data_IF_447114274255
#
_entry.id   IF_447114274255
#
_cell.length_a   1.000
_cell.length_b   1.000
_cell.length_c   1.000
_cell.angle_alpha   90.00
_cell.angle_beta   90.00
_cell.angle_gamma   90.00
#
_symmetry.space_group_name_H-M   'P 1'
#
loop_
_entity.id
_entity.type
_entity.pdbx_description
1 polymer ?
#
# COMPACT_ATOMS: atom_id res chain seq x y z
N UNK A 1 5.93 -19.63 6.75
CA UNK A 1 5.93 -18.50 6.45
C UNK A 1 4.52 -17.88 6.04
N UNK A 2 3.72 -17.08 6.26
CA UNK A 2 2.21 -17.08 5.54
C UNK A 2 1.89 -17.01 3.86
N UNK A 3 0.58 -16.96 3.96
CA UNK A 3 0.64 -17.04 2.55
C UNK A 3 0.27 -15.69 2.40
N UNK A 4 -0.21 -14.68 3.15
CA UNK A 4 0.16 -13.35 2.62
C UNK A 4 1.03 -12.50 2.86
N UNK A 5 2.05 -13.03 3.27
CA UNK A 5 3.16 -12.48 3.35
C UNK A 5 4.20 -13.00 2.09
N UNK A 6 4.22 -14.22 1.59
CA UNK A 6 5.11 -14.86 0.53
C UNK A 6 4.15 -13.69 -0.87
N UNK A 7 2.83 -13.91 -1.18
CA UNK A 7 2.37 -12.96 -1.97
C UNK A 7 2.76 -11.42 -1.61
N UNK A 8 2.88 -10.71 -0.49
CA UNK A 8 3.54 -9.56 -0.27
C UNK A 8 4.89 -9.55 -0.83
N UNK A 9 5.52 -10.45 -0.40
CA UNK A 9 7.26 -10.43 -0.61
C UNK A 9 7.43 -11.03 -2.36
N UNK A 10 5.98 -11.45 -3.49
CA UNK A 10 5.82 -12.18 -4.81
C UNK A 10 6.00 -10.93 -5.35
N UNK A 11 6.25 -11.40 -6.85
CA UNK A 11 6.81 -10.68 -8.02
C UNK A 11 5.45 -9.69 -8.03
N UNK A 12 5.69 -8.54 -8.64
CA UNK A 12 4.64 -7.40 -9.18
C UNK A 12 5.39 -6.98 -9.88
N UNK A 13 4.04 -6.13 -11.31
CA UNK A 13 4.37 -5.49 -12.28
C UNK A 13 4.04 -3.55 -11.67
N UNK A 14 5.14 -3.34 -11.86
CA UNK A 14 4.99 -1.37 -11.67
C UNK A 14 4.10 -1.47 -13.26
N UNK A 15 3.35 -0.10 -12.65
CA UNK A 15 2.00 0.37 -13.90
C UNK A 15 3.03 1.42 -13.75
N UNK A 16 3.47 1.97 -14.93
CA UNK A 16 4.17 2.92 -15.26
C UNK A 16 2.91 4.23 -15.81
N UNK A 17 2.01 3.42 -16.83
CA UNK A 17 1.48 4.74 -17.43
C UNK A 17 0.13 5.13 -16.68
N UNK A 18 -0.31 6.34 -17.01
CA UNK A 18 -1.30 6.89 -15.50
C UNK A 18 -2.76 6.23 -17.12
N UNK A 19 -3.05 5.74 -18.17
CA UNK A 19 -4.02 5.39 -18.16
C UNK A 19 -3.92 3.71 -17.97
N UNK A 20 -2.71 3.18 -17.72
CA UNK A 20 -2.98 1.67 -17.02
C UNK A 20 -3.70 1.84 -15.46
N UNK A 21 -2.79 2.82 -14.76
CA UNK A 21 -2.94 3.05 -13.69
C UNK A 21 -5.07 3.16 -13.50
N UNK A 22 -4.98 4.12 -14.30
CA UNK A 22 -6.74 4.36 -14.81
C UNK A 22 -7.29 3.13 -14.51
N UNK A 23 -6.62 2.22 -15.56
CA UNK A 23 -7.26 1.19 -15.60
C UNK A 23 -7.54 0.09 -14.64
N UNK A 24 -6.46 0.05 -14.04
CA UNK A 24 -6.39 -1.36 -12.80
C UNK A 24 -7.27 -0.26 -12.14
N UNK A 25 -7.45 0.76 -11.68
CA UNK A 25 -8.26 1.34 -10.43
C UNK A 25 -9.89 0.83 -10.83
N UNK A 26 -10.52 1.55 -12.46
CA UNK A 26 -11.25 1.09 -12.36
C UNK A 26 -12.00 -0.08 -12.36
N UNK A 27 -11.01 -1.02 -12.60
CA UNK A 27 -11.37 -2.27 -12.87
C UNK A 27 -11.37 -3.53 -11.33
N UNK A 28 -11.46 -2.55 -9.94
CA UNK A 28 -11.06 -2.41 -8.88
C UNK A 28 -12.57 -2.12 -8.44
N UNK A 29 -13.26 -1.22 -8.79
CA UNK A 29 -14.36 -0.09 -8.81
C UNK A 29 -15.13 -1.30 -9.04
N UNK A 30 -15.22 -1.84 -10.56
CA UNK A 30 -16.17 -2.45 -11.43
C UNK A 30 -16.15 -4.03 -10.53
N UNK A 31 -15.24 -4.82 -10.10
CA UNK A 31 -15.09 -5.80 -9.16
C UNK A 31 -14.99 -5.60 -7.43
N UNK A 32 -15.36 -4.98 -6.97
CA UNK A 32 -15.16 -4.52 -5.67
C UNK A 32 -15.49 -5.63 -4.20
N UNK A 33 -15.94 -7.04 -4.53
CA UNK A 33 -16.44 -8.11 -3.87
C UNK A 33 -15.21 -8.30 -3.06
N UNK A 34 -14.97 -9.34 -1.92
CA UNK A 34 -14.30 -10.38 -1.72
C UNK A 34 -12.76 -9.33 -1.59
N UNK A 35 -12.60 -8.16 -1.07
CA UNK A 35 -11.68 -7.22 -1.01
C UNK A 35 -10.95 -7.03 0.26
N UNK A 36 -9.76 -6.98 0.72
CA UNK A 36 -9.45 -6.33 2.05
C UNK A 36 -8.36 -4.85 1.71
N UNK A 37 -9.05 -3.79 2.11
CA UNK A 37 -8.37 -2.73 1.89
C UNK A 37 -7.45 -2.38 3.19
N UNK A 38 -5.86 -2.77 3.25
CA UNK A 38 -5.00 -2.49 4.16
C UNK A 38 -4.43 -1.13 4.28
N UNK A 39 -4.97 -0.08 5.17
CA UNK A 39 -3.69 0.71 5.21
C UNK A 39 -2.91 0.87 6.20
N UNK A 40 -1.22 0.78 5.77
CA UNK A 40 -0.21 0.44 7.00
C UNK A 40 -0.49 1.38 8.17
N UNK A 41 -1.05 2.59 8.02
CA UNK A 41 -1.56 3.65 9.01
C UNK A 41 -1.90 3.18 10.38
N UNK A 42 -3.10 2.15 9.61
CA UNK A 42 -4.24 1.88 10.60
C UNK A 42 -4.28 0.47 11.13
N UNK A 43 -4.68 -0.25 11.58
CA UNK A 43 -5.07 -1.21 11.95
C UNK A 43 -5.68 -2.64 11.02
N UNK A 44 -4.75 -3.48 11.54
CA UNK A 44 -4.70 -4.67 10.17
C UNK A 44 -6.48 -5.18 10.00
N UNK A 45 -6.92 -5.02 9.04
CA UNK A 45 -8.26 -5.42 9.15
C UNK A 45 -8.24 -7.21 9.11
N UNK A 46 -9.98 -7.07 9.73
CA UNK A 46 -9.81 -8.55 10.15
C UNK A 46 -10.81 -8.99 8.98
N UNK A 47 -11.72 -7.87 8.40
CA UNK A 47 -12.37 -8.65 7.61
C UNK A 47 -12.62 -7.89 6.30
N UNK A 48 -12.79 -8.12 5.26
CA UNK A 48 -13.45 -7.55 3.53
C UNK A 48 -14.15 -6.65 3.99
N UNK A 49 -13.95 -5.54 2.90
CA UNK A 49 -14.50 -4.28 3.08
C UNK A 49 -16.19 -4.71 1.96
N UNK A 50 -17.35 -4.21 2.40
CA UNK A 50 -18.40 -3.78 1.55
C UNK A 50 -17.85 -3.21 0.51
N UNK A 51 -18.98 -3.88 -1.20
CA UNK A 51 -18.48 -3.42 -2.23
C UNK A 51 -18.17 -1.95 -1.96
N UNK A 52 -19.68 -1.17 -1.55
CA UNK A 52 -20.04 0.33 -1.41
C UNK A 52 -18.83 1.02 -1.06
N UNK A 53 -18.09 0.64 0.37
CA UNK A 53 -17.16 1.07 1.14
C UNK A 53 -15.68 1.29 0.37
N UNK A 54 -15.76 -0.23 -0.08
CA UNK A 54 -14.41 -0.23 -1.14
C UNK A 54 -14.48 0.99 -2.01
N UNK A 55 -15.77 0.67 -3.02
CA UNK A 55 -15.72 1.25 -4.36
C UNK A 55 -15.08 3.09 -3.59
N UNK A 56 -15.83 3.57 -3.19
CA UNK A 56 -15.78 4.80 -2.46
C UNK A 56 -14.19 5.19 -1.79
N UNK A 57 -13.36 4.32 -1.50
CA UNK A 57 -11.75 4.41 -1.27
C UNK A 57 -10.95 4.23 -2.07
N UNK A 58 -11.12 3.23 -3.12
CA UNK A 58 -10.45 3.15 -4.58
C UNK A 58 -10.94 4.81 -5.38
N UNK A 59 -11.74 5.12 -4.98
CA UNK A 59 -12.02 6.38 -5.95
C UNK A 59 -11.17 7.53 -5.16
N UNK A 60 -10.97 7.55 -4.02
CA UNK A 60 -10.40 8.56 -2.99
C UNK A 60 -8.91 8.23 -3.01
N UNK A 61 -8.85 6.91 -3.29
CA UNK A 61 -7.35 7.07 -3.44
C UNK A 61 -6.91 7.13 -4.81
N UNK A 62 -7.51 7.07 -5.74
CA UNK A 62 -6.77 7.71 -7.43
C UNK A 62 -7.59 9.16 -7.56
N UNK A 63 -8.55 9.77 -6.78
CA UNK A 63 -8.06 11.36 -6.55
C UNK A 63 -6.62 11.72 -5.52
N UNK A 64 -6.62 10.98 -4.82
CA UNK A 64 -4.76 11.39 -3.92
C UNK A 64 -4.13 11.01 -5.13
N UNK A 65 -3.59 10.05 -5.75
CA UNK A 65 -3.21 9.92 -6.66
C UNK A 65 -3.18 10.96 -7.72
N UNK A 66 -4.30 11.43 -8.64
CA UNK A 66 -4.29 12.56 -9.19
C UNK A 66 -4.42 14.18 -8.78
N UNK A 67 -4.56 14.17 -7.57
CA UNK A 67 -3.86 15.90 -7.11
C UNK A 67 -2.66 15.61 -6.39
N UNK A 68 -2.08 14.65 -6.06
CA UNK A 68 -0.56 14.96 -5.56
C UNK A 68 0.57 14.13 -6.01
N UNK A 69 0.50 13.43 -7.03
CA UNK A 69 1.67 12.64 -8.11
C UNK A 69 1.39 13.57 -9.39
N UNK A 70 2.42 14.77 -8.88
CA UNK A 70 2.45 15.83 -9.93
C UNK A 70 3.65 15.41 -10.37
N UNK A 71 3.77 13.90 -11.19
CA UNK A 71 4.82 13.38 -12.27
C UNK A 71 3.95 12.74 -13.45
N UNK A 72 4.98 12.37 -14.40
CA UNK A 72 4.56 12.55 -15.93
C UNK A 72 4.28 11.00 -15.83
N UNK A 73 4.29 10.41 -15.10
CA UNK A 73 3.69 8.44 -14.83
C UNK A 73 3.36 8.40 -13.49
N UNK A 74 2.83 7.21 -13.56
CA UNK A 74 2.13 6.58 -12.30
C UNK A 74 3.45 5.96 -11.59
N UNK A 75 4.02 4.95 -11.74
CA UNK A 75 5.25 4.47 -10.89
C UNK A 75 5.24 4.07 -9.41
N UNK A 76 3.57 4.38 -9.04
CA UNK A 76 3.34 3.91 -7.82
C UNK A 76 2.56 2.84 -7.26
N UNK A 77 1.72 2.28 -8.78
CA UNK A 77 0.99 1.32 -8.22
C UNK A 77 1.57 0.03 -8.62
N UNK A 78 1.28 -0.77 -8.24
CA UNK A 78 1.67 -2.31 -8.62
C UNK A 78 0.61 -3.56 -8.56
N UNK A 79 0.72 -4.28 -9.13
CA UNK A 79 -0.20 -5.63 -8.86
C UNK A 79 0.25 -6.79 -9.43
N UNK A 80 0.16 -8.20 -8.83
CA UNK A 80 0.85 -9.63 -9.27
C UNK A 80 0.58 -10.18 -10.55
N UNK A 81 -1.05 -9.61 -10.98
CA UNK A 81 -1.43 -9.49 -12.26
C UNK A 81 -2.42 -8.55 -12.94
N UNK A 82 -2.25 -8.10 -14.16
CA UNK A 82 -2.96 -6.95 -14.77
C UNK A 82 -4.08 -7.29 -15.40
N UNK A 83 -4.88 -8.82 -15.41
CA UNK A 83 -5.93 -9.03 -16.01
C UNK A 83 -6.95 -9.75 -15.04
N UNK A 84 -6.12 -10.19 -13.84
CA UNK A 84 -7.13 -10.42 -12.69
C UNK A 84 -6.46 -10.09 -11.60
N UNK A 85 -6.43 -9.10 -10.90
CA UNK A 85 -5.35 -9.05 -10.06
C UNK A 85 -6.09 -9.40 -8.55
N UNK A 86 -5.44 -9.73 -7.87
CA UNK A 86 -5.58 -10.62 -6.53
C UNK A 86 -4.84 -9.49 -5.15
N UNK A 87 -3.94 -9.37 -5.33
CA UNK A 87 -3.06 -8.41 -4.92
C UNK A 87 -2.62 -7.09 -5.70
N UNK A 88 -2.89 -6.03 -4.75
CA UNK A 88 -2.46 -4.42 -5.34
C UNK A 88 -1.79 -3.98 -4.43
N UNK A 89 -0.56 -2.93 -4.60
CA UNK A 89 0.34 -2.08 -3.77
C UNK A 89 0.08 -0.49 -4.54
N UNK A 90 0.09 -0.01 -3.02
CA UNK A 90 -0.44 1.49 -3.93
C UNK A 90 0.48 2.23 -2.60
N UNK A 91 1.23 2.90 -3.07
CA UNK A 91 2.61 4.20 -2.70
C UNK A 91 1.46 5.50 -2.32
N UNK A 92 1.57 5.88 -1.61
CA UNK A 92 1.23 7.42 -1.18
C UNK A 92 2.08 8.37 -2.09
N UNK A 93 1.67 9.07 -2.74
CA UNK A 93 2.46 10.19 -3.35
C UNK A 93 3.83 10.94 -2.23
N UNK A 94 3.63 11.60 -1.40
CA UNK A 94 3.84 12.21 -0.31
C UNK A 94 4.97 11.50 0.35
N UNK A 95 5.01 10.22 -0.23
CA UNK A 95 5.74 9.18 0.75
C UNK A 95 6.99 8.30 0.27
N UNK A 96 7.05 9.27 -0.97
CA UNK A 96 8.03 8.40 -2.04
C UNK A 96 9.50 9.24 -2.12
N UNK A 97 9.66 9.89 -1.30
CA UNK A 97 10.52 11.08 -1.00
C UNK A 97 11.83 10.43 0.84
N UNK A 98 11.38 10.04 0.97
CA UNK A 98 12.19 9.06 2.18
C UNK A 98 13.35 7.92 1.43
N UNK A 99 13.14 7.99 0.54
CA UNK A 99 13.91 6.87 0.51
C UNK A 99 14.67 6.90 -1.07
N UNK A 100 14.90 7.91 -1.88
CA UNK A 100 16.12 8.29 -2.67
C UNK A 100 17.46 8.08 -2.20
N UNK A 101 17.72 6.62 -2.38
CA UNK A 101 19.28 6.49 -2.18
C UNK A 101 19.32 4.82 -1.39
N UNK A 102 19.56 4.22 -2.20
CA UNK A 102 19.91 2.90 -1.96
C UNK A 102 19.97 2.22 -0.27
N UNK A 103 18.66 2.37 0.05
CA UNK A 103 18.40 2.44 1.53
C UNK A 103 17.93 0.76 1.60
N UNK A 104 18.49 -0.15 2.76
CA UNK A 104 18.44 -0.68 3.10
C UNK A 104 17.20 -1.53 4.01
N UNK A 105 16.33 -0.66 3.97
CA UNK A 105 14.85 -0.32 4.17
C UNK A 105 13.56 -0.14 3.20
N UNK A 106 13.77 -0.72 1.67
CA UNK A 106 12.40 -0.37 0.94
C UNK A 106 11.17 0.82 1.80
N UNK A 107 10.87 1.79 0.81
CA UNK A 107 9.21 2.03 1.62
C UNK A 107 8.07 1.16 1.74
N UNK A 108 7.37 1.19 2.26
CA UNK A 108 6.42 0.68 2.84
C UNK A 108 5.07 1.13 1.81
N UNK A 109 4.19 0.18 1.01
CA UNK A 109 3.27 0.88 0.20
C UNK A 109 2.24 1.07 1.39
N UNK A 110 1.54 2.42 1.29
CA UNK A 110 0.33 3.17 2.44
C UNK A 110 -0.88 1.73 2.02
N UNK A 111 -1.25 1.52 0.88
CA UNK A 111 -2.81 0.81 0.78
C UNK A 111 -2.62 -0.60 0.06
N UNK A 112 -2.97 -2.00 0.89
CA UNK A 112 -2.48 -2.93 0.33
C UNK A 112 -4.09 -3.42 -0.08
N UNK A 113 -4.12 -4.05 -1.09
CA UNK A 113 -5.69 -4.29 -1.50
C UNK A 113 -5.54 -5.96 -1.74
N UNK A 114 -6.19 -6.68 -1.20
CA UNK A 114 -5.74 -8.39 -1.38
C UNK A 114 -7.01 -9.04 -1.16
N UNK A 115 -7.05 -10.30 -2.03
CA UNK A 115 -7.99 -11.07 -1.96
C UNK A 115 -7.99 -12.21 -0.27
N UNK A 116 -6.56 -12.34 -0.40
CA UNK A 116 -5.82 -12.71 0.91
C UNK A 116 -6.29 -11.77 2.40
N UNK A 117 -6.54 -12.60 3.39
CA UNK A 117 -6.45 -12.07 4.35
C UNK A 117 -4.97 -11.60 5.07
N UNK A 118 -5.12 -10.01 5.38
CA UNK A 118 -3.87 -9.18 5.88
C UNK A 118 -3.08 -9.88 6.74
N UNK A 119 -1.91 -9.50 7.21
CA UNK A 119 -0.95 -9.69 7.96
C UNK A 119 -0.43 -8.71 8.21
N UNK A 120 0.43 -7.98 9.31
CA UNK A 120 0.70 -7.24 9.94
C UNK A 120 2.74 -6.59 9.32
N UNK A 121 2.16 -6.19 7.78
CA UNK A 121 3.34 -5.80 7.20
C UNK A 121 4.79 -5.09 7.79
N UNK A 122 3.92 -3.78 8.24
CA UNK A 122 4.82 -2.88 9.12
C UNK A 122 5.76 -3.50 10.54
N UNK A 123 4.60 -4.35 11.19
CA UNK A 123 5.27 -4.71 12.18
C UNK A 123 6.93 -5.78 11.98
N UNK A 124 6.61 -6.09 10.24
CA UNK A 124 7.55 -7.39 10.19
C UNK A 124 8.46 -6.57 9.00
N UNK A 125 8.12 -5.84 8.18
CA UNK A 125 8.88 -5.21 7.53
C UNK A 125 9.51 -3.48 7.64
N UNK A 126 8.59 -3.16 8.85
CA UNK A 126 9.06 -1.64 9.06
C UNK A 126 10.18 -1.23 9.81
N UNK A 127 10.71 0.05 9.35
CA UNK A 127 11.97 0.24 10.38
C UNK A 127 11.71 0.21 12.04
N UNK A 128 12.89 -0.41 12.46
CA UNK A 128 12.51 -0.70 14.21
C UNK A 128 11.77 0.16 14.88
N UNK A 129 11.07 -0.39 15.50
CA UNK A 129 10.69 0.88 16.65
C UNK A 129 11.73 1.41 17.63
N UNK A 130 11.84 2.69 17.32
CA UNK A 130 12.69 3.64 18.46
C UNK A 130 12.67 3.41 19.84
N UNK A 131 13.64 2.62 20.37
CA UNK A 131 13.49 2.10 21.46
C UNK A 131 13.91 3.77 22.09
N UNK A 132 12.98 4.13 23.16
CA UNK A 132 13.29 5.12 23.72
C UNK A 132 14.30 4.90 24.96
N UNK A 133 15.65 5.58 24.32
CA UNK A 133 16.78 5.17 25.30
C UNK A 133 16.55 6.00 26.66
N UNK A 134 16.97 4.88 28.06
CA UNK A 134 16.51 5.55 28.97
C UNK A 134 16.70 7.06 29.50
N UNK A 135 17.62 7.65 29.16
CA UNK A 135 18.20 8.43 29.40
C UNK A 135 17.89 10.17 29.10
N UNK A 136 16.58 9.83 28.67
CA UNK A 136 15.65 11.12 28.02
C UNK A 136 14.80 11.65 29.91
N UNK A 137 15.02 10.31 30.42
CA UNK A 137 14.13 10.52 31.59
C UNK A 137 14.86 11.46 32.74
N UNK A 138 16.12 11.08 33.14
CA UNK A 138 16.92 12.02 33.88
C UNK A 138 17.55 13.51 33.60
N UNK A 139 17.58 13.90 32.46
CA UNK A 139 18.38 15.10 31.97
C UNK A 139 16.79 16.38 31.60
N UNK A 140 16.29 16.39 32.83
CA UNK A 140 15.54 17.91 32.36
C UNK A 140 15.93 18.69 32.95
N UNK A 141 17.23 19.34 32.19
CA UNK A 141 17.69 20.93 32.95
C UNK A 141 16.65 21.74 33.23
#
# INVERSE_FOLDING_TARGET
MSDYIKEFQGRFIGIMQWDDCNALLQKLIYQPDDWYLYDTLEAVPSSTMNATSFTADISNIKTILTEEHQERYCGIVYTNDLEKPTFVKIFHPKNLGKSCGSSEHPPIPQWLLSKTKPEDVVEKFGPPKKKQGFISKYLKF
#
